data_IF_382450561161
#
_entry.id   IF_382450561161
#
_cell.length_a   1.000
_cell.length_b   1.000
_cell.length_c   1.000
_cell.angle_alpha   90.00
_cell.angle_beta   90.00
_cell.angle_gamma   90.00
#
_symmetry.space_group_name_H-M   'P 1'
#
loop_
_entity.id
_entity.type
_entity.pdbx_description
1 polymer ?
#
# COMPACT_ATOMS: atom_id res chain seq x y z
N UNK A 1 -4.26 -16.75 22.15
CA UNK A 1 -4.99 -16.33 20.69
C UNK A 1 -5.06 -17.19 19.58
N UNK A 2 -3.76 -17.74 19.33
CA UNK A 2 -3.52 -18.66 18.06
C UNK A 2 -2.94 -20.01 18.88
N UNK A 3 -3.25 -21.21 18.45
CA UNK A 3 -2.28 -22.15 18.63
C UNK A 3 -1.25 -22.63 17.70
N UNK A 4 0.13 -23.45 18.77
CA UNK A 4 1.05 -23.47 17.93
C UNK A 4 1.33 -24.73 16.98
N UNK A 5 1.63 -24.11 15.56
CA UNK A 5 1.71 -25.31 14.12
C UNK A 5 2.07 -26.39 14.85
N UNK A 6 1.57 -27.38 14.61
CA UNK A 6 2.44 -28.94 14.37
C UNK A 6 3.10 -28.51 12.62
N UNK A 7 4.34 -28.26 12.92
CA UNK A 7 5.09 -28.26 11.07
C UNK A 7 5.18 -29.30 10.97
N UNK A 8 5.61 -30.26 11.66
CA UNK A 8 5.07 -31.55 10.87
C UNK A 8 4.05 -32.44 10.43
N UNK A 9 2.83 -32.04 10.53
CA UNK A 9 1.78 -32.11 9.52
C UNK A 9 1.76 -31.69 8.04
N UNK A 10 2.45 -30.09 8.43
CA UNK A 10 2.65 -29.35 7.22
C UNK A 10 3.63 -29.87 5.83
N UNK A 11 3.69 -30.34 5.43
CA UNK A 11 4.23 -31.45 4.09
C UNK A 11 4.99 -30.17 3.29
N UNK A 12 4.83 -29.54 3.20
CA UNK A 12 4.91 -28.14 2.14
C UNK A 12 5.34 -26.81 2.72
N UNK A 13 5.80 -27.12 4.51
CA UNK A 13 6.01 -25.93 4.79
C UNK A 13 8.11 -25.61 4.71
N UNK A 14 8.49 -26.37 3.90
CA UNK A 14 9.55 -26.22 3.44
C UNK A 14 9.75 -25.24 1.91
N UNK A 15 8.55 -25.21 1.25
CA UNK A 15 8.46 -24.69 0.32
C UNK A 15 8.24 -23.18 0.23
N UNK A 16 7.69 -22.76 1.62
CA UNK A 16 7.65 -21.07 2.38
C UNK A 16 8.89 -20.41 1.75
N UNK A 17 8.91 -19.23 1.27
CA UNK A 17 9.26 -18.41 1.18
C UNK A 17 10.09 -18.42 2.46
N UNK A 18 11.85 -18.57 2.59
CA UNK A 18 12.37 -18.28 3.89
C UNK A 18 12.90 -16.67 4.14
N UNK A 19 12.75 -16.02 3.19
CA UNK A 19 13.16 -14.37 3.41
C UNK A 19 11.50 -14.05 4.01
N UNK A 20 10.63 -14.69 3.47
CA UNK A 20 9.24 -13.83 3.83
C UNK A 20 8.95 -14.13 5.82
N UNK A 21 9.74 -15.57 6.36
CA UNK A 21 9.73 -16.52 7.27
C UNK A 21 10.36 -15.53 8.42
N UNK A 22 11.85 -15.14 7.79
CA UNK A 22 12.73 -14.22 8.68
C UNK A 22 11.78 -13.29 9.07
N UNK A 23 11.40 -12.60 8.09
CA UNK A 23 10.20 -10.91 8.07
C UNK A 23 9.68 -11.31 9.33
N UNK A 24 8.80 -11.91 9.20
CA UNK A 24 7.52 -12.17 10.32
C UNK A 24 8.06 -12.58 11.56
N UNK A 25 9.10 -13.36 11.35
CA UNK A 25 9.70 -14.07 12.78
C UNK A 25 9.96 -12.86 13.93
N UNK A 26 10.08 -11.98 13.56
CA UNK A 26 10.04 -10.50 14.06
C UNK A 26 8.81 -10.45 15.44
N UNK A 27 7.49 -10.98 15.09
CA UNK A 27 6.08 -10.58 15.89
C UNK A 27 6.21 -11.94 16.07
N UNK A 28 6.45 -13.17 15.68
CA UNK A 28 6.45 -14.60 15.72
C UNK A 28 7.86 -15.41 15.76
N UNK A 29 8.33 -15.26 16.87
CA UNK A 29 9.36 -16.64 16.78
C UNK A 29 9.40 -17.52 16.53
N UNK A 30 10.44 -17.89 15.41
CA UNK A 30 10.30 -19.49 15.06
C UNK A 30 9.41 -19.57 14.20
N UNK A 31 8.35 -18.72 13.95
CA UNK A 31 7.22 -19.21 12.99
C UNK A 31 6.05 -20.47 14.01
N UNK A 32 6.28 -20.21 14.78
CA UNK A 32 5.53 -21.26 15.69
C UNK A 32 3.65 -21.49 15.57
N UNK A 33 3.02 -19.92 15.29
CA UNK A 33 1.35 -19.65 15.39
C UNK A 33 1.07 -19.27 13.71
N UNK A 34 1.78 -18.59 13.05
CA UNK A 34 1.56 -18.64 11.82
C UNK A 34 2.78 -18.49 10.49
N UNK A 35 2.35 -18.74 9.01
CA UNK A 35 2.91 -18.40 8.28
C UNK A 35 2.28 -17.84 7.54
N UNK A 36 3.43 -17.05 6.38
CA UNK A 36 3.05 -16.29 5.54
C UNK A 36 2.53 -16.78 4.39
N UNK A 37 1.27 -15.91 3.48
CA UNK A 37 0.26 -16.50 2.72
C UNK A 37 0.34 -15.90 1.77
N UNK A 38 0.22 -14.34 1.60
CA UNK A 38 0.19 -13.28 0.60
C UNK A 38 1.09 -12.22 1.20
N UNK A 39 1.72 -11.71 0.51
CA UNK A 39 2.52 -10.29 1.11
C UNK A 39 2.64 -9.27 -0.30
N UNK A 40 2.39 -8.08 -0.05
CA UNK A 40 2.66 -6.99 -1.06
C UNK A 40 3.39 -5.85 -0.28
N UNK A 41 3.25 -4.87 -1.13
CA UNK A 41 3.81 -3.35 -0.89
C UNK A 41 2.67 -2.08 -0.58
N UNK A 42 2.78 -0.92 -0.24
CA UNK A 42 1.55 0.30 -0.87
C UNK A 42 2.81 1.07 -1.10
N UNK A 43 2.15 1.07 -2.57
CA UNK A 43 3.20 2.24 -3.39
C UNK A 43 1.82 3.40 -4.18
N UNK A 44 2.69 3.67 -5.41
CA UNK A 44 1.70 4.56 -5.92
C UNK A 44 1.17 3.99 -7.45
N UNK A 45 -0.59 3.66 -7.49
CA UNK A 45 -0.82 3.37 -8.53
C UNK A 45 -0.98 4.44 -9.33
N UNK A 46 -1.64 4.63 -11.02
CA UNK A 46 -1.15 5.95 -11.40
C UNK A 46 -1.30 5.56 -13.11
N UNK A 47 -1.94 6.70 -13.62
CA UNK A 47 -2.27 6.39 -15.14
C UNK A 47 -1.39 7.17 -15.60
N UNK A 48 -0.47 6.41 -16.43
CA UNK A 48 1.00 7.91 -17.48
C UNK A 48 0.53 8.89 -17.89
N UNK A 49 -0.61 8.76 -18.77
CA UNK A 49 -0.84 9.56 -20.02
C UNK A 49 -1.04 10.72 -18.89
N UNK A 50 -2.04 10.71 -18.20
CA UNK A 50 -3.07 11.74 -17.20
C UNK A 50 -2.12 12.20 -16.04
N UNK A 51 -0.79 11.41 -15.88
CA UNK A 51 0.12 12.04 -14.91
C UNK A 51 1.48 12.75 -15.75
N UNK A 52 0.92 12.24 -17.19
CA UNK A 52 2.03 13.16 -18.16
C UNK A 52 1.21 14.51 -18.31
N UNK A 53 0.37 14.44 -18.84
CA UNK A 53 -0.89 15.71 -18.47
C UNK A 53 -0.72 16.69 -17.99
N UNK A 54 -0.73 16.39 -16.43
CA UNK A 54 -0.90 16.88 -15.41
C UNK A 54 1.03 17.47 -14.76
N UNK A 55 1.66 16.59 -14.83
CA UNK A 55 2.85 17.24 -14.44
C UNK A 55 4.25 16.95 -15.32
N UNK A 56 3.67 16.62 -16.41
CA UNK A 56 5.22 16.65 -17.18
C UNK A 56 5.94 15.47 -17.03
N UNK A 57 5.83 14.64 -16.45
CA UNK A 57 6.37 13.68 -16.06
C UNK A 57 6.08 11.88 -16.73
N UNK A 58 7.10 11.22 -16.42
CA UNK A 58 6.53 10.11 -17.58
C UNK A 58 6.16 8.97 -16.02
N UNK A 59 6.73 8.98 -15.30
CA UNK A 59 6.41 8.31 -13.66
C UNK A 59 5.97 8.92 -12.57
N UNK A 60 5.98 8.35 -11.59
CA UNK A 60 5.76 8.58 -10.27
C UNK A 60 6.97 8.10 -9.54
N UNK A 61 7.39 8.07 -9.21
CA UNK A 61 9.11 7.55 -8.37
C UNK A 61 9.04 7.56 -6.92
N UNK A 62 8.54 8.75 -6.45
CA UNK A 62 8.74 9.62 -5.51
C UNK A 62 7.43 9.97 -4.50
N UNK A 63 7.34 9.92 -3.17
CA UNK A 63 6.08 9.98 -2.40
C UNK A 63 6.15 11.82 -2.41
N UNK A 64 7.24 12.51 -2.95
CA UNK A 64 6.86 13.83 -3.20
C UNK A 64 6.34 14.63 -4.10
N UNK A 65 5.53 13.52 -5.13
CA UNK A 65 4.78 13.88 -6.00
C UNK A 65 3.15 13.88 -5.16
N UNK A 66 2.59 13.19 -4.22
CA UNK A 66 1.60 13.21 -3.56
C UNK A 66 1.73 13.95 -1.71
N UNK A 67 2.89 13.86 -1.47
CA UNK A 67 3.01 14.33 -0.12
C UNK A 67 3.44 16.05 -0.13
N UNK A 68 3.93 16.62 -1.62
CA UNK A 68 3.96 18.22 -1.36
C UNK A 68 2.91 19.03 -1.88
N UNK A 69 2.18 19.92 -1.16
CA UNK A 69 0.99 20.25 -1.31
C UNK A 69 1.05 21.03 -2.83
N UNK A 70 1.96 21.48 -3.61
CA UNK A 70 2.02 21.80 -4.69
C UNK A 70 2.75 21.34 -5.62
N UNK A 71 2.46 19.90 -5.73
CA UNK A 71 2.99 18.70 -6.55
C UNK A 71 1.23 17.99 -6.47
N UNK A 72 0.67 17.44 -5.51
CA UNK A 72 -0.52 16.89 -5.49
C UNK A 72 -1.62 17.96 -5.95
N UNK A 73 -1.60 19.04 -5.86
CA UNK A 73 -2.79 20.21 -6.19
C UNK A 73 -2.89 19.92 -7.94
N UNK A 74 -1.93 19.55 -8.55
CA UNK A 74 -1.85 19.63 -9.67
C UNK A 74 -2.67 18.66 -10.36
N UNK A 75 -2.69 17.20 -9.37
CA UNK A 75 -2.98 16.35 -9.66
C UNK A 75 -4.98 16.33 -9.35
N UNK A 76 -5.07 17.38 -8.69
CA UNK A 76 -6.64 17.48 -8.10
C UNK A 76 -7.75 17.42 -9.36
N UNK A 77 -7.52 17.80 -10.61
CA UNK A 77 -8.43 18.18 -11.40
C UNK A 77 -8.34 16.37 -12.56
N UNK A 78 -7.89 15.73 -12.38
CA UNK A 78 -7.72 14.03 -12.72
C UNK A 78 -7.99 13.19 -11.65
N UNK A 79 -8.00 13.27 -10.73
CA UNK A 79 -8.83 12.40 -9.15
C UNK A 79 -7.55 11.95 -8.68
N UNK A 80 -7.19 12.10 -7.13
CA UNK A 80 -6.43 11.21 -6.08
C UNK A 80 -7.22 10.65 -5.41
N UNK A 81 -6.52 9.22 -5.03
CA UNK A 81 -7.72 8.41 -3.82
C UNK A 81 -6.05 7.89 -2.91
N UNK A 82 -6.33 7.78 -1.68
CA UNK A 82 -5.50 7.47 -0.79
C UNK A 82 -6.37 6.26 0.05
N UNK A 83 -5.71 5.15 1.05
CA UNK A 83 -6.31 4.16 1.46
C UNK A 83 -7.08 4.79 2.73
N UNK A 84 -7.96 4.27 2.74
CA UNK A 84 -8.81 4.31 4.40
C UNK A 84 -8.37 3.33 5.22
N UNK A 85 -7.12 3.80 5.87
CA UNK A 85 -6.22 3.16 6.66
C UNK A 85 -5.03 3.68 7.33
N UNK A 86 -5.90 4.27 8.75
CA UNK A 86 -4.26 5.20 9.19
C UNK A 86 -3.29 4.45 9.60
N UNK A 87 -3.22 3.00 9.67
CA UNK A 87 -1.98 2.13 9.86
C UNK A 87 -1.07 1.34 9.06
N UNK A 88 -1.70 2.11 7.51
CA UNK A 88 -1.12 2.34 6.78
C UNK A 88 -0.38 3.93 6.15
N UNK A 89 -1.59 4.76 6.35
CA UNK A 89 -1.00 5.96 5.98
C UNK A 89 -0.23 6.94 6.81
N UNK A 90 -0.26 6.52 8.14
CA UNK A 90 0.72 7.25 9.05
C UNK A 90 1.51 6.70 9.25
N UNK A 91 2.40 5.57 8.77
CA UNK A 91 4.04 4.80 8.89
C UNK A 91 4.63 5.85 7.14
N UNK A 92 3.39 5.57 6.01
CA UNK A 92 4.24 6.42 5.27
C UNK A 92 4.32 8.02 5.40
N UNK A 93 3.38 8.55 5.95
CA UNK A 93 4.23 10.10 6.53
C UNK A 93 5.11 10.66 7.25
N UNK A 94 4.84 9.72 8.31
CA UNK A 94 6.38 9.19 9.31
C UNK A 94 7.50 9.08 8.65
N UNK A 95 7.71 8.27 7.89
CA UNK A 95 8.68 7.82 6.77
C UNK A 95 9.29 8.56 6.05
N UNK A 96 8.06 9.19 5.18
CA UNK A 96 8.12 10.65 4.52
C UNK A 96 9.11 12.02 5.18
N UNK A 97 8.68 11.80 6.45
CA UNK A 97 8.89 13.10 7.43
C UNK A 97 10.73 12.47 8.27
N UNK A 98 10.90 11.48 7.91
CA UNK A 98 12.19 11.01 8.51
C UNK A 98 12.04 10.22 9.56
N UNK A 99 10.98 10.45 10.44
CA UNK A 99 10.32 9.82 11.82
C UNK A 99 10.37 8.31 11.94
N UNK A 100 10.58 7.77 13.13
CA UNK A 100 10.25 6.24 13.46
C UNK A 100 8.60 5.89 12.95
N UNK A 101 8.83 4.88 11.69
CA UNK A 101 7.32 4.47 11.72
C UNK A 101 6.24 4.01 12.66
N UNK A 102 6.59 3.87 14.12
CA UNK A 102 6.13 2.74 15.01
C UNK A 102 6.28 3.87 16.02
N UNK A 103 6.73 5.22 16.34
CA UNK A 103 7.05 6.50 16.86
C UNK A 103 5.17 6.38 17.98
N UNK A 104 5.19 6.52 18.93
CA UNK A 104 4.39 6.62 20.03
C UNK A 104 4.04 8.07 20.30
N UNK A 105 5.12 9.13 19.85
CA UNK A 105 5.54 10.50 20.08
C UNK A 105 3.99 10.65 19.59
N UNK A 106 3.68 12.16 20.35
CA UNK A 106 2.41 12.85 20.22
C UNK A 106 3.16 13.61 19.27
N UNK A 107 3.79 14.79 19.14
CA UNK A 107 4.85 15.22 18.08
C UNK A 107 4.87 14.79 16.86
N UNK A 108 5.73 13.44 17.12
CA UNK A 108 5.72 13.39 15.41
C UNK A 108 4.27 12.82 14.74
N UNK A 109 3.50 11.85 15.68
CA UNK A 109 2.07 12.28 15.10
C UNK A 109 1.56 13.37 14.36
N UNK A 110 1.63 14.39 15.82
CA UNK A 110 1.02 15.72 15.11
C UNK A 110 1.66 16.39 13.32
N UNK A 111 2.59 15.67 13.68
CA UNK A 111 3.49 16.51 12.17
C UNK A 111 3.37 15.75 10.93
N UNK A 112 2.64 14.28 11.30
CA UNK A 112 2.11 13.47 10.05
C UNK A 112 0.62 13.85 10.20
N UNK A 113 -0.04 14.15 11.03
CA UNK A 113 -1.33 14.88 10.61
C UNK A 113 -1.13 16.52 9.88
N UNK A 114 -0.37 16.91 10.58
CA UNK A 114 0.06 18.76 9.77
C UNK A 114 -0.07 18.61 7.84
N UNK A 115 0.95 17.47 7.81
CA UNK A 115 1.20 16.99 6.59
C UNK A 115 -0.22 16.21 5.68
N UNK A 116 -1.11 15.67 6.47
CA UNK A 116 -2.17 15.00 5.62
C UNK A 116 -3.25 16.01 5.58
N UNK A 117 -2.98 17.04 6.82
CA UNK A 117 -4.16 18.31 6.51
C UNK A 117 -3.80 19.14 5.51
N UNK A 118 -2.28 19.57 5.36
CA UNK A 118 -1.67 20.20 3.90
C UNK A 118 -2.59 19.84 2.87
N UNK A 119 -2.38 18.65 2.58
CA UNK A 119 -2.51 17.37 1.37
C UNK A 119 -4.22 17.46 1.13
N UNK A 120 -4.68 17.43 2.06
CA UNK A 120 -6.48 16.79 2.04
C UNK A 120 -6.98 17.65 0.50
N UNK A 121 -6.87 18.88 0.92
CA UNK A 121 -7.92 19.45 -0.02
C UNK A 121 -7.63 18.91 -1.53
N UNK A 122 -6.74 18.20 -1.93
CA UNK A 122 -6.37 18.31 -3.05
C UNK A 122 -6.41 16.22 -3.50
N UNK A 123 -7.19 15.64 -2.44
CA UNK A 123 -7.49 13.65 -2.59
C UNK A 123 -9.03 14.06 -2.12
N UNK A 124 -9.35 13.37 -3.33
CA UNK A 124 -11.02 13.33 -3.75
C UNK A 124 -11.30 12.18 -2.72
N UNK A 125 -10.89 11.62 -2.41
CA UNK A 125 -11.30 10.29 -1.36
C UNK A 125 -10.57 9.56 -0.77
N UNK A 126 -10.70 9.28 0.59
CA UNK A 126 -10.25 8.03 0.97
C UNK A 126 -10.80 6.56 0.92
N UNK A 127 -10.22 5.63 0.41
CA UNK A 127 -11.33 3.96 0.08
C UNK A 127 -10.17 2.85 -0.16
N UNK A 128 -10.35 2.08 0.52
CA UNK A 128 -9.13 1.03 0.27
C UNK A 128 -9.32 -0.13 -0.16
N UNK A 129 -10.61 0.01 -1.49
CA UNK A 129 -10.89 -0.90 -2.25
C UNK A 129 -11.45 -0.17 -3.69
N UNK A 130 -12.29 0.65 -3.25
CA UNK A 130 -12.75 1.75 -4.72
C UNK A 130 -11.94 2.20 -6.11
N UNK A 131 -10.64 2.53 -5.23
CA UNK A 131 -9.69 3.12 -6.29
C UNK A 131 -9.03 2.02 -7.76
N UNK A 132 -9.46 0.80 -7.22
CA UNK A 132 -9.38 -0.44 -8.28
C UNK A 132 -9.95 -0.05 -9.25
N UNK A 133 -11.28 -0.01 -9.33
CA UNK A 133 -12.11 -0.13 -10.32
C UNK A 133 -12.05 1.63 -11.22
N UNK A 134 -12.00 2.12 -10.19
CA UNK A 134 -11.43 3.86 -10.43
C UNK A 134 -10.45 3.90 -11.53
N UNK A 135 -8.99 3.38 -11.16
CA UNK A 135 -8.02 3.32 -11.77
C UNK A 135 -8.24 2.73 -13.17
N UNK A 136 -9.19 1.21 -12.60
CA UNK A 136 -9.39 0.91 -14.46
C UNK A 136 -10.12 1.45 -15.20
N UNK A 137 -11.11 2.05 -14.88
CA UNK A 137 -12.40 2.80 -15.75
C UNK A 137 -11.50 4.27 -16.19
N UNK A 138 -10.46 4.15 -15.73
CA UNK A 138 -9.37 5.82 -15.28
C UNK A 138 -10.38 7.46 -15.38
N UNK A 139 -11.12 7.28 -14.20
CA UNK A 139 -11.99 8.07 -13.22
C UNK A 139 -11.16 8.75 -12.64
N UNK A 140 -9.96 8.12 -11.94
CA UNK A 140 -8.89 8.64 -10.96
C UNK A 140 -7.56 8.43 -12.30
N UNK A 141 -6.55 9.68 -11.92
CA UNK A 141 -5.16 9.46 -12.61
C UNK A 141 -4.48 8.85 -11.09
N UNK A 142 -4.20 8.80 -10.00
CA UNK A 142 -3.36 8.56 -8.90
C UNK A 142 -3.92 7.64 -7.89
N UNK A 143 -3.65 6.55 -7.28
CA UNK A 143 -3.86 6.44 -5.80
C UNK A 143 -2.97 5.67 -5.32
N UNK A 144 -2.84 6.00 -3.73
CA UNK A 144 -1.85 4.92 -2.76
C UNK A 144 -2.67 3.99 -2.76
N UNK A 145 -2.40 2.55 -3.25
CA UNK A 145 -2.79 1.25 -2.92
C UNK A 145 -1.68 0.06 -2.64
N UNK A 146 -2.57 -0.99 -2.63
CA UNK A 146 -1.86 -2.24 -2.44
C UNK A 146 -1.14 -2.57 -3.46
N UNK A 147 -0.23 -3.12 -4.10
CA UNK A 147 0.44 -3.29 -4.66
C UNK A 147 -0.28 -4.67 -5.73
N UNK A 148 -0.86 -5.37 -5.01
CA UNK A 148 -2.02 -6.86 -5.74
C UNK A 148 -3.04 -6.05 -6.42
N UNK A 149 -4.04 -5.11 -6.02
CA UNK A 149 -4.88 -4.54 -6.12
C UNK A 149 -4.52 -3.28 -7.34
N UNK A 150 -3.45 -2.63 -7.34
CA UNK A 150 -3.17 -1.90 -8.43
C UNK A 150 -3.03 -2.97 -9.41
N UNK A 151 -2.36 -3.71 -9.69
CA UNK A 151 -2.17 -5.26 -10.74
C UNK A 151 -3.30 -5.22 -10.54
N UNK A 152 -4.58 -5.91 -10.64
CA UNK A 152 -5.39 -6.10 -10.71
C UNK A 152 -5.99 -5.13 -11.74
N UNK A 153 -6.37 -3.49 -11.17
CA UNK A 153 -6.53 -2.62 -11.66
C UNK A 153 -5.64 -3.17 -13.10
N UNK A 154 -5.10 -2.96 -13.57
CA UNK A 154 -4.17 -3.12 -14.51
C UNK A 154 -4.42 -4.05 -15.39
N UNK A 155 -4.92 -4.23 -15.39
CA UNK A 155 -5.56 -6.43 -15.81
C UNK A 155 -6.78 -6.58 -15.73
N UNK A 156 -7.58 -4.99 -15.41
CA UNK A 156 -8.85 -4.61 -15.55
C UNK A 156 -9.12 -4.06 -17.00
N UNK A 157 -8.06 -2.97 -17.06
CA UNK A 157 -7.78 -1.79 -17.81
C UNK A 157 -7.30 -2.61 -19.40
N UNK A 158 -6.88 -3.63 -19.34
CA UNK A 158 -6.13 -4.48 -20.55
C UNK A 158 -7.71 -5.32 -21.27
N UNK A 159 -7.89 -6.13 -20.23
CA UNK A 159 -9.41 -6.91 -20.44
C UNK A 159 -10.59 -5.76 -20.78
N UNK A 160 -10.48 -5.11 -20.44
CA UNK A 160 -11.64 -3.75 -21.41
C UNK A 160 -11.23 -2.92 -22.42
N UNK A 161 -10.07 -3.75 -23.33
CA UNK A 161 -9.58 -3.04 -24.55
C UNK A 161 -8.53 -2.40 -24.27
N UNK A 162 -7.90 -1.89 -23.08
CA UNK A 162 -7.06 -1.18 -23.29
C UNK A 162 -6.30 0.11 -23.30
N UNK A 163 -7.44 0.61 -23.62
CA UNK A 163 -7.45 2.30 -23.50
C UNK A 163 -6.70 2.48 -22.49
N UNK A 164 -7.30 2.46 -21.24
CA UNK A 164 -6.77 2.84 -19.73
C UNK A 164 -5.37 2.64 -19.61
N UNK A 165 -4.58 2.85 -18.96
CA UNK A 165 -3.27 2.27 -19.32
C UNK A 165 -2.45 2.26 -17.26
N UNK A 166 -2.39 1.65 -16.28
CA UNK A 166 -2.35 1.82 -15.39
C UNK A 166 -1.13 1.38 -14.99
N UNK A 167 0.01 2.04 -14.31
CA UNK A 167 1.67 1.66 -13.59
C UNK A 167 1.32 1.84 -12.23
N UNK A 168 2.55 1.24 -11.85
CA UNK A 168 2.56 0.76 -10.45
C UNK A 168 4.32 1.15 -9.93
N UNK A 169 3.96 2.10 -9.02
CA UNK A 169 5.72 2.05 -8.67
C UNK A 169 6.09 2.44 -7.27
N UNK A 170 6.93 2.11 -6.53
CA UNK A 170 7.16 1.75 -5.18
C UNK A 170 8.41 3.29 -5.75
N UNK A 171 8.15 4.15 -4.63
CA UNK A 171 8.39 4.90 -4.50
C UNK A 171 10.22 4.90 -3.62
N UNK A 172 11.10 5.88 -3.98
CA UNK A 172 12.49 5.80 -4.09
C UNK A 172 12.63 5.81 -2.58
N UNK A 173 11.84 6.75 -1.71
CA UNK A 173 12.01 6.77 -0.19
C UNK A 173 11.87 5.72 0.18
N UNK A 174 11.42 5.00 -0.25
CA UNK A 174 10.67 3.26 0.17
C UNK A 174 9.42 3.32 0.57
N UNK A 175 8.53 1.84 0.89
CA UNK A 175 7.22 1.69 1.03
C UNK A 175 7.01 0.81 1.93
N UNK A 176 5.80 1.02 2.79
CA UNK A 176 5.30 -0.05 3.46
C UNK A 176 5.27 -1.51 3.17
N UNK A 177 5.48 -2.64 3.41
CA UNK A 177 5.69 -3.46 3.39
C UNK A 177 3.68 -4.42 4.27
N UNK A 178 3.23 -5.30 3.61
CA UNK A 178 2.77 -6.12 4.38
C UNK A 178 2.28 -7.80 4.42
N UNK A 179 1.90 -8.03 5.15
CA UNK A 179 1.98 -9.89 4.95
C UNK A 179 1.02 -10.59 5.64
N UNK A 180 0.31 -11.09 4.89
CA UNK A 180 -1.10 -11.70 5.31
C UNK A 180 -0.65 -13.13 5.89
N UNK A 181 -0.81 -13.05 7.16
CA UNK A 181 -0.67 -14.50 7.79
C UNK A 181 -2.13 -15.59 7.85
N UNK A 182 -1.43 -17.16 7.61
CA UNK A 182 -2.62 -17.67 8.51
C UNK A 182 -2.03 -18.83 9.47
N UNK A 183 -3.05 -18.29 10.25
CA UNK A 183 -3.42 -19.16 11.76
C UNK A 183 -4.57 -19.80 12.02
N UNK A 184 -4.13 -20.67 13.20
CA UNK A 184 -5.77 -21.54 13.60
C UNK A 184 -5.67 -20.64 14.83
N UNK A 185 -7.52 -20.02 15.19
CA UNK A 185 -7.65 -19.91 16.73
C UNK A 185 -7.26 -20.72 17.37
N UNK A 186 -7.40 -20.68 19.02
CA UNK A 186 -7.04 -21.32 19.76
C UNK A 186 -8.42 -22.38 20.24
N UNK A 187 -9.58 -21.60 19.99
CA UNK A 187 -10.87 -22.26 20.24
C UNK A 187 -11.78 -22.55 18.76
N UNK A 188 -10.82 -22.88 17.45
CA UNK A 188 -11.16 -23.53 16.81
C UNK A 188 -11.66 -24.90 16.89
N UNK A 189 -12.72 -25.39 16.58
CA UNK A 189 -13.08 -26.86 16.74
C UNK A 189 -12.58 -28.09 15.41
N UNK A 190 -12.38 -27.46 14.42
CA UNK A 190 -11.55 -28.15 13.51
C UNK A 190 -10.51 -27.85 12.79
#
# INVERSE_FOLDING_TARGET
VYQELDKSKLSNYDNLNKSLLKAVSVSDPDNKHAFPYMWGSIGIGYNPEKVKAALGVDKIDSWDTLLKPENIAKLKSCGVSFLDSPTEMLPVALHYLGLPTDTQKKDDLKKAEELFLKIRPSIGYFHSSKYISDLANGNICVAVGYSGDIQQAKSRAAEAGGKVKVAYDIPKEGAGSFYDMVAIPKDAEN
#
